data_IF_443599234347
#
_entry.id   IF_443599234347
#
_cell.length_a   1.000
_cell.length_b   1.000
_cell.length_c   1.000
_cell.angle_alpha   90.00
_cell.angle_beta   90.00
_cell.angle_gamma   90.00
#
_symmetry.space_group_name_H-M   'P 1'
#
loop_
_entity.id
_entity.type
_entity.pdbx_description
1 polymer ?
#
# COMPACT_ATOMS: atom_id res chain seq x y z
N UNK A 1 5.67 25.53 23.07
CA UNK A 1 6.71 26.31 22.08
C UNK A 1 5.83 26.62 21.25
N UNK A 2 5.88 28.06 20.59
CA UNK A 2 5.73 28.56 19.94
C UNK A 2 6.44 28.96 18.62
N UNK A 3 6.53 28.81 17.54
CA UNK A 3 7.24 28.93 16.35
C UNK A 3 6.53 29.24 14.74
N UNK A 4 7.41 29.79 13.85
CA UNK A 4 6.79 30.35 12.59
C UNK A 4 6.57 29.22 12.04
N UNK A 5 5.49 28.42 11.11
CA UNK A 5 5.17 27.37 10.28
C UNK A 5 6.00 27.29 9.75
N UNK A 6 6.37 27.94 8.88
CA UNK A 6 7.27 27.73 7.51
C UNK A 6 8.81 27.69 7.90
N UNK A 7 8.88 28.44 9.21
CA UNK A 7 10.51 28.15 9.57
C UNK A 7 10.47 25.99 9.98
N UNK A 8 9.33 25.68 10.48
CA UNK A 8 9.68 24.26 10.19
C UNK A 8 9.63 23.30 9.20
N UNK A 9 8.56 24.42 8.11
CA UNK A 9 8.39 23.72 6.72
C UNK A 9 9.62 23.70 5.84
N UNK A 10 10.93 24.74 6.12
CA UNK A 10 12.04 24.90 5.01
C UNK A 10 12.79 24.02 6.24
N UNK A 11 12.69 23.39 7.35
CA UNK A 11 13.70 23.08 7.70
C UNK A 11 13.28 20.80 7.25
N UNK A 12 11.95 21.10 7.35
CA UNK A 12 11.71 19.40 6.67
C UNK A 12 12.20 19.75 4.97
N UNK A 13 12.18 20.57 4.79
CA UNK A 13 12.52 20.83 2.94
C UNK A 13 13.71 20.55 2.69
N UNK A 14 14.80 21.40 3.80
CA UNK A 14 15.86 20.72 3.97
C UNK A 14 16.51 19.45 3.56
N UNK A 15 16.25 18.62 5.10
CA UNK A 15 16.49 17.47 5.51
C UNK A 15 15.94 16.58 4.63
N UNK A 16 14.81 16.84 3.53
CA UNK A 16 14.33 16.27 2.63
C UNK A 16 15.40 16.21 1.10
N UNK A 17 15.98 17.59 0.88
CA UNK A 17 16.45 17.46 -0.39
C UNK A 17 17.90 16.78 0.55
N UNK A 18 18.53 16.49 1.44
CA UNK A 18 19.63 16.48 1.90
C UNK A 18 19.82 15.00 1.78
N UNK A 19 18.52 14.23 2.70
CA UNK A 19 19.00 12.83 3.12
C UNK A 19 17.77 11.73 2.24
N UNK A 20 16.70 12.81 1.82
CA UNK A 20 15.53 11.97 1.41
C UNK A 20 14.17 11.62 2.11
N UNK A 21 14.88 12.33 3.62
CA UNK A 21 13.56 12.06 4.82
C UNK A 21 13.45 13.46 5.39
N UNK A 22 12.62 13.49 6.15
CA UNK A 22 11.50 12.61 6.36
C UNK A 22 10.40 12.00 5.26
N UNK A 23 9.86 11.15 5.56
CA UNK A 23 8.63 10.89 4.61
C UNK A 23 7.06 12.06 5.48
N UNK A 24 6.46 12.00 3.99
CA UNK A 24 5.65 12.84 4.50
C UNK A 24 4.07 12.05 3.89
N UNK A 25 2.97 12.21 5.45
CA UNK A 25 1.72 11.34 5.11
C UNK A 25 0.99 11.83 6.27
N UNK A 26 -0.39 12.35 5.44
CA UNK A 26 -1.39 13.23 5.90
C UNK A 26 -2.29 12.45 6.91
N UNK A 27 -1.98 12.31 8.02
CA UNK A 27 -3.00 11.89 9.36
C UNK A 27 -4.36 12.20 8.96
N UNK A 28 -5.15 13.68 8.62
CA UNK A 28 -6.43 13.17 8.66
C UNK A 28 -7.25 12.21 7.51
N UNK A 29 -6.36 12.35 6.55
CA UNK A 29 -6.38 11.76 4.88
C UNK A 29 -6.96 10.17 5.40
N UNK A 30 -5.88 10.28 6.14
CA UNK A 30 -4.98 8.66 6.42
C UNK A 30 -6.76 7.90 7.53
N UNK A 31 -7.01 9.22 8.73
CA UNK A 31 -7.89 8.38 9.55
C UNK A 31 -9.31 8.48 8.53
N UNK A 32 -9.40 9.54 7.78
CA UNK A 32 -11.11 10.05 7.35
C UNK A 32 -11.37 9.29 6.24
N UNK A 33 -10.47 8.11 5.72
CA UNK A 33 -10.99 7.27 4.53
C UNK A 33 -10.20 5.46 5.11
N UNK A 34 -10.30 5.54 6.39
CA UNK A 34 -9.78 4.15 6.82
C UNK A 34 -11.20 3.51 7.06
N UNK A 35 -11.77 2.36 6.64
CA UNK A 35 -12.26 0.94 6.77
C UNK A 35 -12.16 0.66 8.44
N UNK A 36 -10.62 0.93 8.96
CA UNK A 36 -10.75 0.71 10.50
C UNK A 36 -11.08 2.05 11.62
N UNK A 37 -11.78 3.13 11.01
CA UNK A 37 -11.75 4.02 11.43
C UNK A 37 -12.77 3.82 12.95
N UNK A 38 -13.72 3.16 12.99
CA UNK A 38 -13.85 2.61 13.98
C UNK A 38 -13.57 1.77 14.86
N UNK A 39 -12.18 1.58 15.25
CA UNK A 39 -11.16 1.22 16.19
C UNK A 39 -10.15 2.53 16.78
N UNK A 40 -10.56 3.79 16.60
CA UNK A 40 -9.97 4.71 16.63
C UNK A 40 -9.22 5.78 15.77
N UNK A 41 -8.47 6.63 16.52
CA UNK A 41 -7.02 7.33 15.31
C UNK A 41 -6.01 6.19 15.15
N UNK A 42 -5.77 6.08 13.89
CA UNK A 42 -4.62 5.83 13.52
C UNK A 42 -3.64 6.69 13.83
N UNK A 43 -2.09 6.54 14.40
CA UNK A 43 -1.63 7.31 14.68
C UNK A 43 -0.35 7.28 13.61
N UNK A 44 0.26 6.02 13.13
CA UNK A 44 1.82 6.05 12.37
C UNK A 44 1.34 5.01 10.90
N UNK A 45 2.04 5.46 9.85
CA UNK A 45 2.29 4.47 9.00
C UNK A 45 3.09 3.03 9.51
N UNK A 46 3.83 2.35 8.14
CA UNK A 46 4.95 1.58 8.35
C UNK A 46 6.20 2.02 7.97
N UNK A 47 6.95 1.50 7.88
CA UNK A 47 8.63 1.73 7.11
C UNK A 47 8.35 2.44 5.77
N UNK A 48 7.43 1.46 4.76
CA UNK A 48 7.34 2.20 3.25
C UNK A 48 6.58 2.90 3.23
N UNK A 49 5.77 3.32 3.88
CA UNK A 49 4.64 4.67 3.99
C UNK A 49 3.54 3.99 3.44
N UNK A 50 3.07 2.51 3.01
CA UNK A 50 1.58 2.42 2.79
C UNK A 50 1.14 1.58 3.42
N UNK A 51 1.21 1.05 4.70
CA UNK A 51 0.45 0.48 5.50
C UNK A 51 -0.60 1.28 6.39
N UNK A 52 -1.13 1.82 6.48
CA UNK A 52 -2.05 2.71 7.48
C UNK A 52 -3.43 1.49 8.32
N UNK A 53 -2.84 1.12 9.51
CA UNK A 53 -3.50 0.46 10.32
C UNK A 53 -3.44 0.64 11.97
N UNK A 54 -4.75 0.95 12.26
CA UNK A 54 -4.72 0.97 13.48
C UNK A 54 -3.89 0.16 14.77
N UNK A 55 -3.21 1.21 15.68
CA UNK A 55 -2.44 0.19 16.66
C UNK A 55 -2.73 0.84 18.08
N UNK A 56 -2.69 0.17 19.36
CA UNK A 56 -2.87 0.59 20.76
C UNK A 56 -1.56 0.41 21.24
N UNK A 57 -1.78 0.45 22.44
CA UNK A 57 -0.58 0.11 23.62
C UNK A 57 -0.88 -1.77 23.59
N UNK A 58 -2.16 -1.92 23.59
CA UNK A 58 -2.18 -3.49 23.50
C UNK A 58 -2.36 -4.42 21.88
N UNK A 59 -2.04 -3.12 20.84
CA UNK A 59 -2.30 -4.03 19.65
C UNK A 59 -1.05 -3.35 18.21
N UNK A 60 0.09 -4.12 18.24
CA UNK A 60 0.87 -4.14 17.18
C UNK A 60 -0.06 -4.53 15.46
N UNK A 61 0.20 -3.79 14.83
CA UNK A 61 -0.45 -3.30 13.49
C UNK A 61 0.41 -4.82 12.97
N UNK A 62 0.11 -5.95 11.90
CA UNK A 62 0.71 -6.48 10.98
C UNK A 62 0.09 -6.80 9.39
N UNK A 63 0.91 -6.38 8.61
CA UNK A 63 0.24 -6.69 7.34
C UNK A 63 0.96 -7.92 6.62
N UNK A 64 -0.06 -8.54 6.06
CA UNK A 64 0.52 -9.74 4.93
C UNK A 64 0.78 -9.04 3.89
N UNK A 65 2.00 -9.05 2.61
CA UNK A 65 1.95 -8.54 1.63
C UNK A 65 1.76 -9.62 0.54
N UNK A 66 1.74 -9.50 -0.45
CA UNK A 66 1.79 -9.78 -1.64
C UNK A 66 1.44 -8.82 -3.02
N UNK A 67 2.29 -9.48 -4.40
CA UNK A 67 2.59 -8.39 -5.23
C UNK A 67 2.10 -9.59 -6.44
N UNK A 68 1.04 -8.79 -7.27
CA UNK A 68 0.57 -8.93 -8.26
C UNK A 68 1.27 -8.73 -9.79
N UNK A 69 2.07 -9.65 -10.39
CA UNK A 69 2.89 -9.29 -11.63
C UNK A 69 1.85 -8.40 -13.09
N UNK A 70 1.88 -7.06 -13.22
CA UNK A 70 0.77 -6.41 -13.95
C UNK A 70 1.21 -7.37 -15.83
N UNK A 71 2.68 -7.21 -15.84
CA UNK A 71 3.23 -7.74 -17.20
C UNK A 71 1.81 -9.27 -17.74
N UNK A 72 2.47 -9.47 -16.36
CA UNK A 72 1.72 -11.24 -17.17
C UNK A 72 0.17 -11.16 -18.00
N UNK A 73 -0.28 -9.75 -17.80
CA UNK A 73 -2.00 -9.85 -18.14
C UNK A 73 -1.75 -8.66 -19.29
N UNK A 74 -0.92 -8.29 -19.61
CA UNK A 74 -0.24 -7.45 -20.94
C UNK A 74 -0.14 -8.35 -22.22
N UNK A 75 -0.83 -7.95 -23.17
CA UNK A 75 -0.92 -8.94 -24.22
C UNK A 75 -0.07 -9.21 -25.11
N UNK A 76 0.66 -10.86 -25.88
CA UNK A 76 1.67 -10.90 -26.45
C UNK A 76 2.21 -10.20 -27.68
N UNK A 77 0.51 -9.52 -28.52
CA UNK A 77 0.70 -8.72 -29.39
C UNK A 77 -0.25 -7.07 -29.30
N UNK A 78 0.66 -6.13 -30.20
CA UNK A 78 0.57 -4.90 -29.93
C UNK A 78 -0.70 -4.15 -30.33
N UNK A 79 -1.14 -4.80 -30.57
CA UNK A 79 -3.20 -4.42 -30.86
C UNK A 79 -3.45 -5.31 -29.82
N UNK A 80 -3.26 -6.06 -29.02
CA UNK A 80 -4.36 -6.80 -27.64
C UNK A 80 -4.71 -6.40 -26.58
N UNK A 81 -5.82 -6.64 -26.47
CA UNK A 81 -6.73 -6.24 -24.87
C UNK A 81 -5.77 -6.41 -23.68
N UNK A 82 -5.69 -6.10 -22.28
CA UNK A 82 -5.46 -6.59 -21.28
C UNK A 82 -6.28 -7.25 -21.05
N UNK A 83 -6.07 -8.30 -19.67
CA UNK A 83 -6.61 -9.41 -19.40
C UNK A 83 -7.10 -9.14 -17.93
N UNK A 84 -8.17 -8.27 -17.97
CA UNK A 84 -8.84 -7.80 -16.59
C UNK A 84 -9.55 -9.20 -15.88
N UNK A 85 -9.67 -10.30 -16.95
CA UNK A 85 -10.39 -11.64 -16.30
C UNK A 85 -9.51 -12.24 -15.62
N UNK A 86 -8.05 -12.35 -16.06
CA UNK A 86 -7.13 -13.06 -15.61
C UNK A 86 -6.78 -12.28 -14.47
N UNK A 87 -6.63 -10.93 -14.26
CA UNK A 87 -6.01 -10.37 -12.99
C UNK A 87 -7.13 -10.81 -11.90
N UNK A 88 -8.24 -10.60 -12.69
CA UNK A 88 -9.29 -10.74 -11.17
C UNK A 88 -9.28 -12.17 -10.47
N UNK A 89 -8.90 -12.90 -11.68
CA UNK A 89 -8.76 -14.40 -10.59
C UNK A 89 -7.08 -14.50 -9.99
N UNK A 90 -6.46 -14.33 -10.49
CA UNK A 90 -5.33 -14.29 -9.81
C UNK A 90 -5.39 -13.68 -8.40
N UNK A 91 -5.64 -12.50 -8.78
CA UNK A 91 -6.33 -11.34 -7.24
C UNK A 91 -6.91 -11.55 -6.58
N UNK A 92 -7.90 -12.80 -6.80
CA UNK A 92 -8.92 -13.38 -5.31
C UNK A 92 -8.20 -15.12 -4.97
N UNK A 93 -7.42 -15.61 -5.75
CA UNK A 93 -6.33 -16.28 -5.66
C UNK A 93 -5.38 -15.88 -4.64
N UNK A 94 -4.61 -14.42 -4.49
CA UNK A 94 -3.84 -13.95 -3.82
C UNK A 94 -4.08 -13.12 -2.47
N UNK A 95 -5.44 -13.29 -2.43
CA UNK A 95 -6.26 -12.67 -1.58
C UNK A 95 -6.99 -14.01 -0.19
N UNK A 96 -7.04 -15.05 -1.10
CA UNK A 96 -7.11 -16.25 -0.02
C UNK A 96 -6.06 -16.54 0.38
N UNK A 97 -4.79 -17.00 -0.54
CA UNK A 97 -3.57 -17.04 0.24
C UNK A 97 -3.23 -15.97 1.22
N UNK A 98 -3.18 -14.61 1.29
CA UNK A 98 -3.17 -13.40 2.53
C UNK A 98 -3.88 -14.04 3.41
N UNK A 99 -4.64 -14.37 3.23
CA UNK A 99 -5.64 -14.64 4.76
C UNK A 99 -5.69 -15.63 5.29
N UNK A 100 -4.85 -17.05 4.68
CA UNK A 100 -4.51 -18.27 4.81
C UNK A 100 -3.23 -17.87 6.01
N UNK A 101 -1.92 -16.97 5.47
CA UNK A 101 -0.47 -16.96 5.83
C UNK A 101 -1.40 -16.27 7.45
N UNK A 102 -2.28 -15.04 7.86
CA UNK A 102 -2.84 -14.91 9.02
C UNK A 102 -2.89 -15.96 10.17
N UNK A 103 -3.64 -17.12 9.40
CA UNK A 103 -3.84 -18.24 10.63
C UNK A 103 -2.18 -19.24 11.05
N UNK A 104 -1.64 -18.78 10.14
CA UNK A 104 -0.62 -20.05 10.02
C UNK A 104 0.93 -19.21 10.37
N UNK A 105 0.73 -17.70 10.40
CA UNK A 105 2.06 -17.05 10.66
C UNK A 105 2.22 -17.31 11.62
N UNK A 106 3.81 -17.35 12.28
CA UNK A 106 4.15 -17.22 13.81
C UNK A 106 4.37 -15.46 13.66
N UNK A 107 3.79 -15.57 15.10
CA UNK A 107 3.29 -14.07 15.53
C UNK A 107 5.05 -13.70 16.79
N UNK A 108 5.56 -13.15 16.86
CA UNK A 108 6.74 -13.13 17.57
C UNK A 108 6.28 -12.33 19.10
N UNK A 109 5.32 -11.60 18.79
CA UNK A 109 4.49 -10.77 19.93
C UNK A 109 2.88 -11.29 19.81
N UNK A 110 2.70 -11.20 20.99
CA UNK A 110 1.04 -11.24 21.40
C UNK A 110 -0.07 -10.26 20.74
N UNK A 111 0.32 -9.40 21.00
CA UNK A 111 0.14 -7.68 20.43
C UNK A 111 -0.09 -8.04 19.22
N UNK A 112 0.85 -8.51 18.28
CA UNK A 112 0.64 -8.88 16.98
C UNK A 112 -0.04 -9.50 16.47
N UNK A 113 -0.40 -10.99 17.20
CA UNK A 113 -1.06 -12.29 17.23
C UNK A 113 -2.77 -11.39 17.73
N UNK A 114 -3.26 -10.45 18.58
CA UNK A 114 -4.16 -10.40 19.00
C UNK A 114 -4.96 -8.94 17.91
N UNK A 115 -4.04 -8.61 17.13
CA UNK A 115 -4.34 -7.10 16.56
C UNK A 115 -4.74 -8.24 14.84
N UNK A 116 -3.75 -8.91 14.34
CA UNK A 116 -4.23 -9.76 13.35
C UNK A 116 -5.30 -10.73 13.28
N UNK A 117 -5.56 -11.34 14.26
CA UNK A 117 -6.75 -12.37 14.64
C UNK A 117 -7.74 -11.33 14.63
N UNK A 118 -7.75 -10.71 14.91
CA UNK A 118 -9.24 -9.19 15.11
C UNK A 118 -9.77 -8.50 14.18
N UNK A 119 -8.86 -8.21 13.27
CA UNK A 119 -8.95 -7.21 11.93
C UNK A 119 -8.49 -7.69 10.57
N UNK A 120 -7.75 -8.92 10.67
CA UNK A 120 -7.17 -9.27 9.48
C UNK A 120 -6.98 -8.43 8.45
N UNK A 121 -6.01 -7.64 8.40
CA UNK A 121 -5.71 -6.98 7.44
C UNK A 121 -4.45 -7.79 6.36
N UNK A 122 -4.75 -7.31 5.16
CA UNK A 122 -3.97 -7.75 4.09
C UNK A 122 -3.71 -6.44 3.05
N UNK A 123 -2.24 -7.00 2.57
CA UNK A 123 -1.82 -5.96 1.89
C UNK A 123 -1.47 -6.45 0.60
N UNK A 124 -2.41 -6.26 -0.77
CA UNK A 124 -2.36 -6.38 -2.13
C UNK A 124 -1.49 -5.11 -2.98
N UNK A 125 -0.39 -5.60 -3.31
CA UNK A 125 -0.07 -4.61 -4.13
C UNK A 125 0.60 -5.11 -5.81
N UNK A 126 1.16 -4.66 -6.18
CA UNK A 126 1.41 -4.42 -7.72
C UNK A 126 3.04 -4.66 -8.05
N UNK A 127 3.36 -4.81 -9.50
CA UNK A 127 4.74 -4.88 -9.86
C UNK A 127 4.58 -4.78 -11.18
N UNK A 128 5.48 -4.44 -12.11
CA UNK A 128 5.61 -4.32 -13.37
C UNK A 128 4.72 -3.49 -14.36
N UNK A 129 4.45 -2.23 -13.58
CA UNK A 129 3.44 -1.51 -13.95
C UNK A 129 3.65 -0.47 -15.08
N UNK A 130 5.21 -0.68 -15.16
CA UNK A 130 5.73 0.07 -16.17
C UNK A 130 6.02 -0.71 -17.39
N UNK A 131 6.50 -2.14 -17.03
CA UNK A 131 6.51 -3.29 -17.86
C UNK A 131 5.47 -3.38 -19.05
N UNK A 132 4.09 -3.46 -18.40
CA UNK A 132 2.68 -3.40 -19.01
C UNK A 132 2.56 -2.25 -19.66
N UNK A 133 2.71 -1.02 -19.41
CA UNK A 133 2.66 -0.01 -20.25
C UNK A 133 3.88 0.22 -21.96
N UNK A 134 4.89 -0.65 -21.09
CA UNK A 134 5.71 -0.31 -22.46
C UNK A 134 5.34 -1.70 -23.15
N UNK A 135 4.09 -2.80 -23.17
CA UNK A 135 4.02 -3.99 -23.54
C UNK A 135 2.40 -3.16 -24.64
N UNK A 136 1.87 -2.75 -23.66
CA UNK A 136 0.75 -1.80 -24.29
C UNK A 136 1.26 -0.75 -25.23
N UNK A 137 2.44 -0.72 -26.00
CA UNK A 137 2.92 0.87 -26.30
C UNK A 137 2.32 2.09 -25.57
N UNK A 138 2.14 2.18 -24.29
CA UNK A 138 1.51 3.59 -23.70
C UNK A 138 2.61 4.06 -23.01
N UNK A 139 3.07 5.37 -23.55
CA UNK A 139 3.30 6.56 -22.79
C UNK A 139 3.39 6.68 -21.28
N UNK A 140 4.28 6.70 -20.13
CA UNK A 140 3.40 6.37 -18.68
C UNK A 140 2.52 7.74 -18.90
N UNK A 141 2.72 8.71 -19.30
CA UNK A 141 1.53 10.20 -19.06
C UNK A 141 0.45 9.96 -20.16
N UNK A 142 0.46 9.45 -20.85
CA UNK A 142 -0.79 9.06 -21.77
C UNK A 142 -1.93 8.75 -21.54
N UNK A 143 -3.13 9.72 -21.85
CA UNK A 143 -4.53 9.18 -20.95
C UNK A 143 -4.61 7.59 -21.57
N UNK A 144 -4.25 7.08 -22.60
CA UNK A 144 -4.64 5.02 -22.31
C UNK A 144 -3.57 4.79 -20.79
N UNK A 145 -2.66 5.41 -20.35
CA UNK A 145 -1.97 4.38 -19.34
C UNK A 145 -2.39 5.14 -18.31
N UNK A 146 -3.28 6.75 -17.75
CA UNK A 146 -3.65 6.85 -17.37
C UNK A 146 -5.38 6.06 -16.77
N UNK A 147 -6.23 5.68 -18.14
CA UNK A 147 -7.24 4.93 -17.97
C UNK A 147 -6.80 3.49 -17.71
N UNK A 148 -6.02 2.67 -17.63
CA UNK A 148 -5.69 0.86 -17.78
C UNK A 148 -5.04 1.41 -16.02
N UNK A 149 -4.56 2.11 -15.06
CA UNK A 149 -4.42 2.66 -13.73
C UNK A 149 -5.81 2.90 -13.32
#
# INVERSE_FOLDING_TARGET
KTVKAQQLWFRILEAQMETGTPYMLYKDHANGKSNQQNLGTIHSSNLCTEIIEYTSPDEVAVCNLASVALSAFAPSQPDGEYDFKGLYEVTKVATRNLNKVIDRNYYPIEEARRSNMRHRPIGLGVQGLADAFLMMRFPFESEEAKRLN
#
